data_IF_682391944992
#
_entry.id   IF_682391944992
#
_cell.length_a   1.000
_cell.length_b   1.000
_cell.length_c   1.000
_cell.angle_alpha   90.00
_cell.angle_beta   90.00
_cell.angle_gamma   90.00
#
_symmetry.space_group_name_H-M   'P 1'
#
loop_
_entity.id
_entity.type
_entity.pdbx_description
1 polymer ?
#
# COMPACT_ATOMS: atom_id res chain seq x y z
N UNK A 1 67.38 48.92 -10.78
CA UNK A 1 67.15 47.28 -9.84
C UNK A 1 65.83 47.74 -9.16
N UNK A 2 64.50 47.01 -9.34
CA UNK A 2 63.01 46.63 -8.90
C UNK A 2 63.16 45.16 -8.36
N UNK A 3 63.22 44.93 -7.58
CA UNK A 3 62.88 43.85 -6.37
C UNK A 3 61.19 43.08 -6.70
N UNK A 4 60.62 42.25 -7.40
CA UNK A 4 59.76 41.91 -7.15
C UNK A 4 59.54 40.88 -6.30
N UNK A 5 58.98 41.21 -5.77
CA UNK A 5 58.48 40.01 -3.84
C UNK A 5 57.76 39.20 -4.40
N UNK A 6 57.49 38.05 -4.83
CA UNK A 6 56.90 37.26 -5.18
C UNK A 6 56.39 36.69 -3.39
N UNK A 7 54.96 36.70 -3.51
CA UNK A 7 54.12 36.68 -2.48
C UNK A 7 53.28 35.21 -3.11
N UNK A 8 53.95 33.96 -2.35
CA UNK A 8 53.48 32.34 -2.39
C UNK A 8 52.36 33.04 -1.54
N UNK A 9 50.81 32.86 -1.84
CA UNK A 9 50.02 32.43 -1.12
C UNK A 9 49.61 31.04 -1.20
N UNK A 10 49.66 30.39 -0.13
CA UNK A 10 50.15 29.14 0.25
C UNK A 10 47.95 29.20 0.65
N UNK A 11 47.44 28.33 -0.55
CA UNK A 11 46.33 28.09 -0.04
C UNK A 11 45.91 26.74 1.02
N UNK A 12 45.86 26.95 1.87
CA UNK A 12 45.62 25.60 3.22
C UNK A 12 44.38 25.05 2.67
N UNK A 13 44.46 24.01 1.97
CA UNK A 13 43.15 22.99 2.04
C UNK A 13 43.09 22.49 2.99
N UNK A 14 42.25 23.30 3.76
CA UNK A 14 41.66 22.25 5.36
C UNK A 14 40.59 21.35 4.81
N UNK A 15 41.35 20.28 4.72
CA UNK A 15 40.65 18.61 4.90
C UNK A 15 40.52 18.84 6.26
N UNK A 16 38.51 19.61 6.42
CA UNK A 16 37.97 18.75 7.69
C UNK A 16 37.51 17.84 7.02
N UNK A 17 37.61 16.91 8.12
CA UNK A 17 36.82 15.91 7.92
C UNK A 17 35.79 15.65 7.58
N UNK A 18 35.04 16.05 6.57
CA UNK A 18 33.26 15.62 6.54
C UNK A 18 32.67 15.00 7.35
N UNK A 19 31.94 14.75 8.49
CA UNK A 19 31.45 13.90 8.86
C UNK A 19 30.30 12.83 7.65
N UNK A 20 30.95 11.71 7.74
CA UNK A 20 30.31 10.69 6.60
C UNK A 20 28.93 10.45 6.99
N UNK A 21 28.07 11.13 7.50
CA UNK A 21 27.11 10.73 7.75
C UNK A 21 26.41 12.21 7.74
N UNK A 22 27.13 13.50 7.30
CA UNK A 22 26.47 15.02 6.73
C UNK A 22 25.93 14.84 5.63
N UNK A 23 25.21 15.47 5.83
CA UNK A 23 24.02 15.88 4.46
C UNK A 23 23.88 17.12 4.28
N UNK A 24 23.78 17.84 2.89
CA UNK A 24 23.61 19.14 2.97
C UNK A 24 22.22 18.71 1.80
N UNK A 25 21.08 19.92 2.32
CA UNK A 25 19.91 20.26 0.91
C UNK A 25 20.37 21.37 0.72
N UNK A 26 20.58 21.73 -0.36
CA UNK A 26 20.13 23.03 -0.97
C UNK A 26 18.99 22.91 -2.34
N UNK A 27 18.33 23.99 -1.97
CA UNK A 27 16.96 24.27 -3.26
C UNK A 27 17.03 25.70 -3.29
N UNK A 28 15.87 25.63 -4.19
CA UNK A 28 15.17 27.08 -5.01
C UNK A 28 13.83 26.81 -4.40
N UNK A 29 13.20 28.04 -5.05
CA UNK A 29 11.45 28.65 -5.15
C UNK A 29 11.17 29.52 -5.45
N UNK A 30 11.07 29.57 -6.57
CA UNK A 30 11.00 30.69 -7.86
C UNK A 30 10.30 31.72 -7.66
N UNK A 31 8.67 31.25 -6.07
CA UNK A 31 8.07 32.62 -6.52
C UNK A 31 7.99 33.13 -4.94
N UNK A 32 9.50 32.89 -4.14
CA UNK A 32 9.95 33.27 -2.69
C UNK A 32 10.31 34.53 -2.52
N UNK A 33 10.19 35.55 -1.77
CA UNK A 33 10.81 36.60 -1.09
C UNK A 33 11.53 36.61 -0.16
N UNK A 34 12.71 37.61 -0.10
CA UNK A 34 13.18 37.39 0.72
C UNK A 34 13.31 37.49 2.44
N UNK A 35 13.36 36.29 2.79
CA UNK A 35 13.28 35.99 4.63
C UNK A 35 12.38 35.15 4.46
N UNK A 36 11.32 34.94 3.73
CA UNK A 36 10.52 33.94 3.63
C UNK A 36 11.29 32.60 3.92
N UNK A 37 10.60 32.01 5.11
CA UNK A 37 10.56 30.57 5.62
C UNK A 37 10.64 29.21 5.50
N UNK A 38 11.55 28.44 5.05
CA UNK A 38 11.55 26.79 4.31
C UNK A 38 11.29 26.08 5.82
N UNK A 39 11.07 24.93 5.84
CA UNK A 39 10.94 24.20 6.84
C UNK A 39 11.39 22.83 6.13
N UNK A 40 12.14 22.25 7.05
CA UNK A 40 12.65 20.67 6.55
C UNK A 40 11.93 20.29 7.83
N UNK A 41 10.66 19.24 7.83
CA UNK A 41 10.53 18.09 8.23
C UNK A 41 10.69 16.58 8.45
N UNK A 42 10.42 15.97 9.31
CA UNK A 42 10.73 14.61 9.53
C UNK A 42 8.97 13.99 9.37
N UNK A 43 8.98 12.84 8.60
CA UNK A 43 7.95 11.83 8.52
C UNK A 43 7.51 11.00 9.49
N UNK A 44 7.25 11.23 10.75
CA UNK A 44 6.72 10.58 11.73
C UNK A 44 5.13 9.62 11.73
N UNK A 45 5.38 8.78 11.59
CA UNK A 45 4.15 7.49 11.28
C UNK A 45 2.99 8.80 9.96
N UNK A 46 2.10 9.10 10.39
CA UNK A 46 1.32 10.03 9.48
C UNK A 46 1.16 11.43 9.68
N UNK A 47 2.50 12.26 10.25
CA UNK A 47 2.56 13.28 10.86
C UNK A 47 4.23 14.38 10.22
N UNK A 48 4.15 14.94 9.93
CA UNK A 48 5.42 15.67 9.86
C UNK A 48 5.72 16.43 10.85
N UNK A 49 6.90 16.57 11.38
CA UNK A 49 7.29 17.21 12.35
C UNK A 49 8.42 18.08 12.41
N UNK A 50 8.50 19.27 12.34
CA UNK A 50 9.65 20.09 12.21
C UNK A 50 10.75 19.82 12.87
N UNK A 51 11.67 19.88 11.76
CA UNK A 51 13.28 19.20 12.26
C UNK A 51 14.32 20.70 11.90
N UNK A 52 14.74 21.15 10.73
CA UNK A 52 14.76 22.61 10.77
C UNK A 52 14.12 23.67 10.40
N UNK A 53 14.46 24.74 10.27
CA UNK A 53 13.74 25.72 9.22
C UNK A 53 15.09 27.07 8.94
N UNK A 54 14.58 27.36 7.75
CA UNK A 54 16.06 28.39 7.05
C UNK A 54 14.87 29.70 6.03
N UNK A 55 15.74 30.94 6.65
CA UNK A 55 15.34 31.75 5.69
C UNK A 55 15.78 31.91 4.09
N UNK A 56 15.10 32.17 3.50
CA UNK A 56 15.47 32.26 1.66
C UNK A 56 15.87 33.43 1.68
N UNK A 57 17.35 33.44 0.86
CA UNK A 57 18.36 34.17 0.85
C UNK A 57 18.70 34.62 -0.67
N UNK A 58 18.44 35.63 -1.37
CA UNK A 58 18.60 35.52 -2.72
C UNK A 58 18.00 34.35 -3.67
N UNK A 59 16.64 33.81 -3.09
CA UNK A 59 16.11 32.88 -3.72
C UNK A 59 16.54 31.62 -3.48
N UNK A 60 17.84 31.66 -2.75
CA UNK A 60 18.27 29.83 -2.10
C UNK A 60 18.01 29.77 -0.60
N UNK A 61 17.93 28.65 -0.49
CA UNK A 61 17.76 27.77 0.53
C UNK A 61 18.56 26.95 1.30
N UNK A 62 19.18 26.57 2.64
CA UNK A 62 20.49 25.69 2.96
C UNK A 62 19.98 25.19 4.11
N UNK A 63 19.99 23.87 4.29
CA UNK A 63 20.15 23.06 5.41
C UNK A 63 21.07 22.19 5.26
N UNK A 64 21.56 21.93 6.89
CA UNK A 64 22.96 21.28 6.82
C UNK A 64 22.55 20.35 8.71
N UNK A 65 23.15 18.94 7.83
CA UNK A 65 22.71 17.90 9.39
C UNK A 65 23.56 17.02 9.15
N UNK A 66 23.50 15.90 10.12
CA UNK A 66 24.01 14.54 10.43
C UNK A 66 22.52 13.88 10.21
N UNK A 67 22.67 12.68 9.46
CA UNK A 67 22.03 11.67 9.33
C UNK A 67 22.52 10.36 9.48
N UNK A 68 22.24 9.45 10.66
CA UNK A 68 22.54 8.69 11.60
C UNK A 68 22.20 7.11 10.50
N UNK A 69 20.61 7.84 10.11
CA UNK A 69 19.82 6.56 9.33
C UNK A 69 19.11 7.27 7.79
N UNK A 70 18.80 6.99 7.25
CA UNK A 70 17.78 7.38 5.86
C UNK A 70 16.46 7.21 7.15
N UNK A 71 15.62 8.41 6.33
CA UNK A 71 14.28 8.71 6.78
C UNK A 71 13.70 9.64 5.54
N UNK A 72 12.60 9.01 5.91
CA UNK A 72 11.44 9.79 5.14
C UNK A 72 11.20 11.69 5.86
N UNK A 73 11.48 12.31 4.95
CA UNK A 73 11.35 13.98 5.25
C UNK A 73 10.85 14.60 4.04
N UNK A 74 10.26 15.96 4.43
CA UNK A 74 9.59 16.97 3.42
C UNK A 74 10.67 18.25 3.84
N UNK A 75 10.16 18.92 2.40
CA UNK A 75 10.94 20.19 2.70
C UNK A 75 9.59 21.13 2.02
N UNK A 76 9.49 22.07 2.89
CA UNK A 76 8.05 22.77 2.64
C UNK A 76 8.20 24.11 2.40
N UNK A 77 7.24 25.01 1.84
CA UNK A 77 7.04 26.77 2.38
C UNK A 77 5.92 26.64 1.49
N UNK A 78 4.76 27.45 2.20
CA UNK A 78 3.40 27.55 1.83
C UNK A 78 2.59 26.52 1.28
N UNK A 79 2.48 26.25 -0.58
CA UNK A 79 1.89 25.22 -1.05
C UNK A 79 2.64 24.17 -1.45
N UNK A 80 3.94 25.02 -1.54
CA UNK A 80 5.13 23.99 -2.02
C UNK A 80 5.44 22.90 -1.24
N UNK A 81 5.86 21.18 -1.69
CA UNK A 81 6.12 20.31 -0.87
C UNK A 81 7.18 18.99 -1.82
N UNK A 82 8.11 19.36 -1.37
CA UNK A 82 9.09 18.07 -1.88
C UNK A 82 9.12 16.85 -0.63
N UNK A 83 8.83 16.08 -0.82
CA UNK A 83 9.34 14.43 -0.11
C UNK A 83 10.50 14.29 -0.43
N UNK A 84 11.50 13.74 0.64
CA UNK A 84 12.15 13.07 0.06
C UNK A 84 13.07 12.43 1.11
N UNK A 85 14.02 11.61 0.55
CA UNK A 85 14.93 10.67 1.84
C UNK A 85 16.09 11.10 2.50
N UNK A 86 16.51 11.57 3.48
CA UNK A 86 16.99 12.34 4.36
C UNK A 86 18.11 11.50 4.65
N UNK A 87 19.25 11.59 4.01
CA UNK A 87 20.17 10.55 3.83
C UNK A 87 21.76 11.41 3.83
N UNK A 88 23.21 10.86 3.77
CA UNK A 88 24.23 12.05 3.82
C UNK A 88 24.62 11.80 2.54
N UNK A 89 24.76 13.10 1.98
CA UNK A 89 25.39 13.67 0.85
C UNK A 89 24.94 15.35 0.75
N UNK A 90 24.78 15.65 -0.82
CA UNK A 90 24.27 16.30 -1.48
C UNK A 90 22.89 16.51 -1.87
N UNK A 91 22.08 17.01 -1.49
CA UNK A 91 20.65 16.68 -2.19
C UNK A 91 20.31 18.25 -2.82
N UNK A 92 19.51 17.92 -3.95
CA UNK A 92 19.24 19.07 -4.42
C UNK A 92 17.51 19.45 -4.79
N UNK A 93 16.86 20.23 -4.67
CA UNK A 93 15.31 20.04 -4.42
C UNK A 93 15.09 21.89 -5.09
N UNK A 94 14.31 21.69 -6.51
CA UNK A 94 13.40 22.53 -6.82
C UNK A 94 11.91 22.49 -6.67
N UNK A 95 11.63 23.61 -5.41
CA UNK A 95 10.54 23.80 -4.95
C UNK A 95 9.63 24.38 -6.16
N UNK A 96 8.71 23.68 -6.17
CA UNK A 96 7.32 24.35 -7.26
C UNK A 96 5.88 24.76 -6.70
N UNK A 97 5.41 25.69 -6.66
CA UNK A 97 4.23 25.85 -6.21
C UNK A 97 2.75 24.98 -6.91
N UNK A 98 2.11 24.46 -6.59
CA UNK A 98 1.13 23.43 -6.96
C UNK A 98 1.68 22.52 -7.81
N UNK A 99 2.70 22.13 -7.89
CA UNK A 99 3.29 20.71 -8.69
C UNK A 99 4.17 20.04 -7.71
N UNK A 100 4.09 18.69 -8.22
CA UNK A 100 5.25 18.19 -7.64
C UNK A 100 6.97 18.21 -7.94
N UNK A 101 7.43 18.61 -6.61
CA UNK A 101 8.77 18.91 -5.85
C UNK A 101 9.51 17.89 -5.92
N UNK A 102 10.49 17.54 -6.65
CA UNK A 102 11.42 16.58 -6.72
C UNK A 102 12.93 16.90 -6.09
N UNK A 103 13.56 15.95 -5.21
CA UNK A 103 15.15 15.98 -4.87
C UNK A 103 15.77 14.89 -5.70
N UNK A 104 17.23 14.97 -5.81
CA UNK A 104 17.97 14.78 -6.49
C UNK A 104 19.46 14.59 -5.80
N UNK A 105 20.29 14.01 -6.38
CA UNK A 105 21.74 13.96 -6.00
C UNK A 105 22.19 12.76 -5.05
N UNK A 106 21.13 11.97 -4.33
CA UNK A 106 21.42 10.93 -3.51
C UNK A 106 20.82 9.62 -3.83
N UNK A 107 21.98 8.38 -3.38
CA UNK A 107 21.24 7.21 -4.21
C UNK A 107 19.52 6.95 -4.25
N UNK A 108 19.03 7.03 -2.67
CA UNK A 108 17.61 7.18 -2.82
C UNK A 108 16.84 8.38 -2.93
N UNK A 109 16.50 9.38 -3.39
CA UNK A 109 16.09 10.40 -3.68
C UNK A 109 16.03 10.58 -5.40
N UNK A 110 17.72 9.99 -6.11
CA UNK A 110 17.29 9.84 -7.42
C UNK A 110 16.17 8.07 -7.80
N UNK A 111 16.43 7.17 -6.91
CA UNK A 111 15.26 6.33 -7.56
C UNK A 111 14.14 6.54 -7.06
N UNK A 112 14.05 7.44 -6.30
CA UNK A 112 12.77 7.90 -6.10
C UNK A 112 12.18 8.73 -7.11
N UNK A 113 13.00 9.90 -7.58
CA UNK A 113 12.66 10.69 -8.92
C UNK A 113 12.28 9.70 -9.87
N UNK A 114 12.79 8.86 -9.93
CA UNK A 114 13.03 7.98 -11.39
C UNK A 114 11.71 7.41 -10.93
N UNK A 115 11.19 6.67 -9.86
CA UNK A 115 10.00 6.16 -10.13
C UNK A 115 8.74 6.89 -10.40
N UNK A 116 8.84 8.22 -9.50
CA UNK A 116 7.93 9.48 -9.83
C UNK A 116 7.90 10.09 -10.95
N UNK A 117 8.90 9.88 -11.74
CA UNK A 117 8.76 10.31 -13.67
C UNK A 117 7.86 9.19 -14.03
N UNK A 118 8.04 7.96 -13.71
CA UNK A 118 7.65 6.99 -14.47
C UNK A 118 5.88 6.87 -13.81
N UNK A 119 5.48 7.06 -12.59
CA UNK A 119 4.06 7.05 -12.09
C UNK A 119 3.77 8.47 -12.69
N UNK A 120 4.08 9.22 -12.87
CA UNK A 120 3.53 10.89 -13.43
C UNK A 120 3.50 10.47 -15.15
N UNK A 121 4.05 10.01 -15.51
CA UNK A 121 3.60 9.47 -17.02
C UNK A 121 2.15 8.62 -17.39
N UNK A 122 2.53 7.99 -16.46
CA UNK A 122 0.74 6.77 -16.27
C UNK A 122 0.01 8.06 -15.74
N UNK A 123 0.17 8.63 -15.00
CA UNK A 123 -0.87 9.31 -14.46
C UNK A 123 -1.77 10.27 -15.33
N UNK A 124 -0.47 10.84 -16.47
CA UNK A 124 -1.21 11.60 -17.91
C UNK A 124 -1.97 10.69 -18.38
N UNK A 125 -1.85 9.03 -18.52
CA UNK A 125 -2.37 8.46 -19.47
C UNK A 125 -3.64 8.31 -18.90
N UNK A 126 -3.84 8.30 -17.46
CA UNK A 126 -5.02 8.35 -16.64
C UNK A 126 -6.29 8.79 -16.80
N UNK A 127 -5.07 10.25 -16.60
CA UNK A 127 -6.02 11.77 -17.12
C UNK A 127 -7.35 11.65 -18.24
N UNK A 128 -6.21 11.37 -19.40
CA UNK A 128 -6.49 11.11 -20.74
C UNK A 128 -7.85 10.25 -20.93
N UNK A 129 -7.71 8.63 -20.29
CA UNK A 129 -8.44 8.19 -20.37
C UNK A 129 -10.19 8.22 -19.47
N UNK A 130 -10.13 8.66 -18.41
CA UNK A 130 -11.00 9.40 -17.71
C UNK A 130 -11.43 10.21 -17.92
N UNK A 131 -10.72 11.67 -18.39
CA UNK A 131 -11.34 12.12 -19.35
C UNK A 131 -12.60 12.01 -20.36
N UNK A 132 -12.17 10.92 -20.73
CA UNK A 132 -13.30 10.64 -22.42
C UNK A 132 -14.69 9.65 -21.61
N UNK A 133 -13.91 9.03 -20.62
CA UNK A 133 -15.03 7.86 -19.59
C UNK A 133 -16.50 9.34 -19.27
N UNK A 134 -15.89 10.37 -18.79
CA UNK A 134 -16.90 11.82 -18.24
C UNK A 134 -17.69 11.88 -19.28
N UNK A 135 -17.35 11.65 -20.51
CA UNK A 135 -18.69 11.67 -22.20
C UNK A 135 -19.77 10.69 -21.88
N UNK A 136 -20.93 12.03 -21.13
CA UNK A 136 -21.96 11.38 -21.17
C UNK A 136 -23.10 10.30 -22.50
N UNK A 137 -22.51 10.83 -23.28
CA UNK A 137 -23.37 10.52 -24.67
C UNK A 137 -22.08 8.83 -25.30
N UNK A 138 -21.34 8.24 -24.83
CA UNK A 138 -21.18 7.46 -24.90
C UNK A 138 -21.51 6.19 -25.48
N UNK A 139 -21.21 5.56 -26.60
CA UNK A 139 -21.92 3.83 -27.03
C UNK A 139 -21.50 2.85 -26.07
N UNK A 140 -22.13 1.73 -26.11
CA UNK A 140 -21.36 0.58 -25.28
C UNK A 140 -20.46 0.29 -25.67
N UNK A 141 -20.23 0.13 -26.95
CA UNK A 141 -18.92 0.30 -27.46
C UNK A 141 -17.68 0.73 -26.72
N UNK A 142 -17.49 2.23 -27.26
CA UNK A 142 -17.03 3.21 -26.17
C UNK A 142 -16.53 2.93 -25.21
N UNK A 143 -17.93 2.97 -24.55
CA UNK A 143 -17.66 1.92 -22.57
C UNK A 143 -16.96 0.90 -22.71
N UNK A 144 -17.23 0.16 -23.56
CA UNK A 144 -16.07 -1.41 -23.16
C UNK A 144 -14.71 -0.99 -23.70
N UNK A 145 -14.38 -0.31 -24.68
CA UNK A 145 -13.22 -0.28 -25.02
C UNK A 145 -12.70 1.29 -23.87
N UNK A 146 -12.92 1.66 -23.04
CA UNK A 146 -12.18 2.22 -22.27
C UNK A 146 -12.22 1.70 -20.67
N UNK A 147 -13.43 0.77 -20.59
CA UNK A 147 -12.89 -0.62 -19.51
C UNK A 147 -12.07 -1.11 -19.64
N UNK A 148 -11.78 -1.59 -20.89
CA UNK A 148 -10.51 -1.94 -21.25
C UNK A 148 -9.21 -1.16 -21.05
N UNK A 149 -9.43 -0.22 -21.56
CA UNK A 149 -8.34 0.63 -21.72
C UNK A 149 -7.89 0.87 -20.13
N UNK A 150 -8.48 1.47 -19.20
CA UNK A 150 -8.51 1.09 -17.96
C UNK A 150 -8.05 -0.05 -16.83
N UNK A 151 -8.25 -1.43 -17.43
CA UNK A 151 -7.72 -2.67 -17.03
C UNK A 151 -6.21 -2.20 -17.84
N UNK A 152 -6.17 -1.90 -18.29
CA UNK A 152 -4.40 -2.26 -19.32
C UNK A 152 -3.38 -1.20 -18.71
N UNK A 153 -4.60 -0.18 -18.16
CA UNK A 153 -3.44 1.09 -17.64
C UNK A 153 -3.52 0.42 -15.76
N UNK A 154 -4.19 -0.22 -15.37
CA UNK A 154 -3.95 -1.00 -13.99
C UNK A 154 -2.62 -1.86 -13.91
N UNK A 155 -3.24 -3.06 -15.09
CA UNK A 155 -1.54 -3.23 -15.10
C UNK A 155 -0.80 -2.39 -15.07
N UNK A 156 -0.07 -1.95 -16.11
CA UNK A 156 1.22 -1.03 -16.24
C UNK A 156 1.49 -0.32 -14.91
N UNK A 157 0.44 0.18 -13.98
CA UNK A 157 0.61 0.80 -13.05
C UNK A 157 0.84 0.18 -11.63
N UNK A 158 0.34 -1.17 -11.57
CA UNK A 158 1.45 -2.56 -10.77
C UNK A 158 2.38 -2.67 -11.14
N UNK A 159 2.79 -2.96 -12.55
CA UNK A 159 4.39 -3.44 -13.12
C UNK A 159 5.23 -2.23 -12.79
N UNK A 160 4.46 -1.25 -12.98
CA UNK A 160 5.84 0.42 -12.55
C UNK A 160 6.25 -0.29 -10.93
N UNK A 161 5.36 -0.11 -9.98
CA UNK A 161 5.34 -0.56 -8.83
C UNK A 161 6.05 -1.66 -8.22
N UNK A 162 5.87 -2.85 -8.85
CA UNK A 162 6.50 -4.02 -8.99
C UNK A 162 8.42 -4.12 -9.44
N UNK A 163 8.66 -3.14 -10.67
CA UNK A 163 9.60 -3.02 -11.38
C UNK A 163 10.48 -1.93 -10.31
N UNK A 164 9.68 -0.98 -9.62
CA UNK A 164 10.74 -0.31 -8.81
C UNK A 164 11.13 -0.52 -7.73
N UNK A 165 10.55 -1.39 -7.03
CA UNK A 165 10.70 -2.42 -5.70
C UNK A 165 11.61 -3.57 -6.20
N UNK A 166 11.63 -4.19 -7.02
CA UNK A 166 13.01 -5.12 -7.73
C UNK A 166 14.04 -4.18 -7.95
N UNK A 167 14.13 -3.68 -8.73
CA UNK A 167 15.34 -2.90 -8.57
C UNK A 167 15.73 -2.00 -8.24
N UNK A 168 15.38 -2.11 -6.82
CA UNK A 168 16.13 -1.32 -5.41
C UNK A 168 16.03 -2.07 -4.30
N UNK A 169 16.08 -3.14 -4.17
CA UNK A 169 16.60 -4.25 -3.61
C UNK A 169 18.09 -3.66 -3.00
N UNK A 170 17.52 -3.62 -1.62
CA UNK A 170 18.99 -3.21 -0.65
C UNK A 170 19.16 -1.33 -0.27
N UNK A 171 18.19 -0.57 -0.82
CA UNK A 171 18.12 0.80 -0.49
C UNK A 171 17.05 1.23 0.32
N UNK A 172 17.13 1.87 0.87
CA UNK A 172 15.71 2.56 1.61
C UNK A 172 14.52 2.92 1.32
N UNK A 173 14.71 3.75 -0.24
CA UNK A 173 13.49 3.66 -1.16
C UNK A 173 12.73 2.51 -1.18
N UNK A 174 13.72 1.71 -1.85
CA UNK A 174 13.19 0.12 -2.25
C UNK A 174 12.46 0.07 -0.85
N UNK A 175 12.76 -0.62 0.38
CA UNK A 175 12.21 -0.80 1.50
C UNK A 175 10.87 0.29 1.88
N UNK A 176 10.32 1.40 1.51
CA UNK A 176 9.84 2.58 1.79
C UNK A 176 8.49 1.81 0.63
N UNK A 177 8.99 1.48 -0.38
CA UNK A 177 7.97 1.44 -1.63
C UNK A 177 7.72 0.02 -0.93
N UNK A 178 8.03 -1.05 -1.08
CA UNK A 178 7.59 -2.28 -0.74
C UNK A 178 6.69 -2.76 0.66
N UNK A 179 7.18 -1.80 1.37
CA UNK A 179 6.30 -1.82 3.14
C UNK A 179 4.96 -1.05 2.43
N UNK A 180 4.95 0.01 1.61
CA UNK A 180 3.57 0.78 1.28
C UNK A 180 3.06 -0.15 0.20
N UNK A 181 3.50 -0.78 -0.82
CA UNK A 181 2.69 -1.39 -1.67
C UNK A 181 3.12 -3.13 -1.57
N UNK A 182 3.59 -3.47 -0.43
CA UNK A 182 3.36 -5.71 -0.75
C UNK A 182 1.77 -6.26 -1.35
N UNK A 183 0.80 -5.53 -0.51
CA UNK A 183 -0.50 -5.87 -1.23
C UNK A 183 -0.51 -5.93 -2.75
N UNK A 184 -0.13 -5.41 -3.64
CA UNK A 184 -0.23 -6.19 -5.00
C UNK A 184 0.60 -7.19 -5.26
N UNK A 185 1.01 -7.37 -4.43
CA UNK A 185 1.35 -8.76 -4.74
C UNK A 185 0.93 -10.29 -4.33
N UNK A 186 0.26 -11.38 -5.38
CA UNK A 186 0.38 -12.48 -4.68
C UNK A 186 1.70 -13.19 -3.74
N UNK A 187 0.76 -13.76 -3.06
CA UNK A 187 1.92 -14.52 -1.69
C UNK A 187 2.93 -15.02 -2.39
N UNK A 188 2.77 -16.14 -3.26
CA UNK A 188 3.87 -16.44 -3.30
C UNK A 188 4.46 -15.91 -4.80
N UNK A 189 4.47 -14.68 -5.22
CA UNK A 189 5.40 -13.93 -5.73
C UNK A 189 5.76 -12.70 -4.82
N UNK A 190 5.36 -12.12 -3.26
CA UNK A 190 6.11 -12.09 -2.79
C UNK A 190 7.02 -12.63 -1.98
N UNK A 191 6.96 -13.66 -1.41
CA UNK A 191 7.98 -14.50 -0.94
C UNK A 191 9.12 -14.52 -1.24
N UNK A 192 9.87 -14.86 -2.49
CA UNK A 192 11.16 -14.69 -2.43
C UNK A 192 11.54 -12.39 -2.64
N UNK A 193 10.67 -11.77 -2.61
CA UNK A 193 10.86 -10.38 -2.64
C UNK A 193 11.26 -10.26 -1.12
N UNK A 194 10.57 -10.67 -0.54
CA UNK A 194 10.76 -10.67 1.33
C UNK A 194 11.71 -11.42 1.67
N UNK A 195 12.55 -12.30 1.26
CA UNK A 195 13.68 -13.05 1.54
C UNK A 195 14.60 -12.09 0.93
N UNK A 196 14.51 -11.19 -0.30
CA UNK A 196 15.68 -10.90 -0.63
C UNK A 196 16.18 -9.46 0.22
N UNK A 197 14.56 -8.81 0.85
CA UNK A 197 14.85 -7.63 1.50
C UNK A 197 15.50 -7.38 2.65
N UNK A 198 14.65 -8.87 3.45
CA UNK A 198 15.49 -9.18 4.95
C UNK A 198 16.57 -9.79 4.87
N UNK A 199 17.30 -9.90 3.77
CA UNK A 199 18.72 -10.20 3.78
C UNK A 199 19.58 -9.04 3.77
N UNK A 200 18.82 -7.77 2.91
CA UNK A 200 19.33 -6.37 3.03
C UNK A 200 19.15 -5.54 4.14
N UNK A 201 17.66 -6.03 5.13
CA UNK A 201 17.27 -5.03 6.53
C UNK A 201 16.69 -6.47 7.12
N UNK A 202 17.91 -7.04 7.61
CA UNK A 202 17.74 -8.19 8.79
C UNK A 202 17.17 -8.35 10.00
N UNK A 203 17.01 -6.28 10.79
CA UNK A 203 16.23 -6.00 11.61
C UNK A 203 15.05 -5.24 11.66
N UNK A 204 14.70 -5.18 10.32
CA UNK A 204 13.36 -4.30 10.08
C UNK A 204 12.10 -5.00 10.48
N UNK A 205 11.40 -4.53 11.55
CA UNK A 205 10.57 -5.11 12.08
C UNK A 205 9.21 -5.37 11.33
N UNK A 206 8.83 -4.04 10.05
CA UNK A 206 7.81 -4.07 9.25
C UNK A 206 7.99 -5.30 8.15
N UNK A 207 9.21 -5.51 7.79
CA UNK A 207 9.78 -6.42 6.58
C UNK A 207 9.33 -7.81 7.41
N UNK A 208 9.97 -8.31 8.74
CA UNK A 208 9.29 -9.50 9.65
C UNK A 208 7.75 -9.77 9.84
N UNK A 209 7.24 -8.28 9.93
CA UNK A 209 5.80 -8.67 10.48
C UNK A 209 4.86 -9.09 9.06
N UNK A 210 5.25 -8.06 7.78
CA UNK A 210 4.74 -8.63 6.48
C UNK A 210 5.19 -9.67 6.13
N UNK A 211 6.30 -10.59 6.10
CA UNK A 211 6.76 -12.20 6.46
C UNK A 211 6.02 -12.98 7.01
N UNK A 212 5.80 -12.42 8.46
CA UNK A 212 4.90 -13.60 8.98
C UNK A 212 3.41 -13.40 8.68
N UNK A 213 2.63 -12.84 8.19
CA UNK A 213 1.39 -12.17 7.50
C UNK A 213 1.31 -13.29 5.91
N UNK A 214 2.48 -12.95 5.03
CA UNK A 214 2.69 -13.77 4.26
C UNK A 214 2.74 -15.13 3.94
N UNK A 215 3.67 -15.67 5.29
CA UNK A 215 3.63 -17.29 5.67
C UNK A 215 2.21 -17.62 5.88
N UNK A 216 1.54 -16.87 6.28
CA UNK A 216 0.32 -17.63 6.39
C UNK A 216 -0.99 -17.47 5.61
N UNK A 217 -1.00 -16.40 4.93
CA UNK A 217 -1.32 -16.60 3.55
C UNK A 217 -1.05 -17.66 2.60
N UNK A 218 0.08 -18.09 2.64
CA UNK A 218 0.42 -19.36 1.87
C UNK A 218 0.34 -20.91 2.36
N UNK A 219 -0.09 -20.55 3.94
CA UNK A 219 -0.48 -21.77 4.83
C UNK A 219 -2.02 -22.04 4.21
N UNK A 220 -2.97 -20.85 4.05
CA UNK A 220 -4.05 -21.21 3.40
C UNK A 220 -3.95 -20.91 1.79
N UNK A 221 -3.22 -21.33 1.23
CA UNK A 221 -3.09 -20.92 -0.24
C UNK A 221 -4.35 -22.11 -0.84
N UNK A 222 -4.45 -21.88 -2.69
CA UNK A 222 -5.49 -22.20 -3.14
C UNK A 222 -5.28 -23.57 -2.95
N UNK A 223 -5.57 -25.19 -2.76
CA UNK A 223 -5.51 -26.05 -2.95
C UNK A 223 -5.01 -26.96 -1.38
N UNK A 224 -4.59 -25.89 -0.71
CA UNK A 224 -4.44 -26.38 0.62
C UNK A 224 -5.69 -26.77 1.91
N UNK A 225 -5.39 -27.60 2.56
CA UNK A 225 -6.68 -27.73 3.90
C UNK A 225 -6.93 -26.04 4.39
N UNK A 226 -7.92 -26.27 4.90
CA UNK A 226 -8.56 -24.57 5.54
C UNK A 226 -8.10 -24.41 7.16
N UNK A 227 -8.49 -23.66 8.08
CA UNK A 227 -7.63 -23.91 9.09
C UNK A 227 -8.62 -23.39 10.15
N UNK A 228 -9.35 -24.53 10.83
CA UNK A 228 -10.79 -23.99 11.96
C UNK A 228 -10.16 -23.28 12.93
N UNK A 229 -11.09 -22.40 13.14
CA UNK A 229 -11.12 -21.51 14.31
C UNK A 229 -12.39 -21.71 14.92
N UNK A 230 -12.59 -20.62 15.93
CA UNK A 230 -14.04 -20.75 16.86
C UNK A 230 -14.31 -19.47 17.42
N UNK A 231 -15.84 -18.81 16.54
CA UNK A 231 -16.05 -17.62 17.28
C UNK A 231 -17.31 -17.67 18.15
N UNK A 232 -17.75 -16.68 18.24
CA UNK A 232 -19.33 -16.29 18.78
C UNK A 232 -20.34 -15.79 17.48
N UNK A 233 -21.55 -16.32 17.13
CA UNK A 233 -22.21 -15.38 16.61
C UNK A 233 -23.06 -14.88 17.19
N UNK A 234 -23.89 -13.79 16.64
CA UNK A 234 -24.87 -12.64 16.96
C UNK A 234 -25.76 -12.97 18.81
N UNK A 235 -25.70 -14.43 19.40
CA UNK A 235 -26.53 -14.79 19.95
C UNK A 235 -25.71 -14.95 20.97
N UNK A 236 -24.24 -14.88 20.92
CA UNK A 236 -23.07 -15.27 22.10
C UNK A 236 -22.67 -16.78 22.05
N UNK A 237 -23.85 -17.62 20.57
CA UNK A 237 -23.07 -19.43 20.72
C UNK A 237 -21.96 -19.27 19.70
N UNK A 238 -20.82 -20.43 20.58
CA UNK A 238 -19.61 -20.90 19.96
C UNK A 238 -20.03 -21.32 19.00
N UNK A 239 -19.13 -21.16 17.34
CA UNK A 239 -19.11 -22.33 16.02
C UNK A 239 -17.77 -22.35 15.59
N UNK A 240 -17.20 -23.38 15.29
CA UNK A 240 -16.11 -23.70 14.59
C UNK A 240 -16.62 -23.31 13.31
N UNK A 241 -15.53 -22.96 12.81
CA UNK A 241 -15.70 -22.80 11.66
C UNK A 241 -15.93 -23.97 10.22
N UNK A 242 -15.09 -25.28 10.84
CA UNK A 242 -15.68 -26.60 10.20
C UNK A 242 -17.32 -26.78 10.31
N UNK A 243 -18.29 -26.57 11.32
CA UNK A 243 -19.52 -26.74 11.26
C UNK A 243 -19.53 -26.19 10.19
N UNK A 244 -19.44 -25.14 9.94
CA UNK A 244 -20.71 -24.57 8.27
C UNK A 244 -19.74 -25.27 6.86
N UNK A 245 -18.63 -25.68 6.86
CA UNK A 245 -17.85 -26.48 6.09
C UNK A 245 -18.25 -27.49 5.68
N UNK A 246 -18.58 -28.63 6.86
CA UNK A 246 -19.23 -29.69 7.23
C UNK A 246 -20.47 -29.98 6.08
N UNK A 247 -21.49 -28.43 6.75
CA UNK A 247 -22.94 -28.72 6.35
C UNK A 247 -23.26 -28.37 4.77
N UNK A 248 -22.31 -28.13 3.88
CA UNK A 248 -21.92 -27.67 2.89
C UNK A 248 -20.92 -28.34 1.67
N UNK A 249 -21.53 -28.55 0.69
CA UNK A 249 -20.52 -28.95 -0.59
C UNK A 249 -19.69 -28.20 -0.91
N UNK A 250 -19.80 -26.53 -0.74
CA UNK A 250 -18.52 -25.63 -0.71
C UNK A 250 -19.24 -24.28 -0.28
N UNK A 251 -18.27 -24.11 0.85
CA UNK A 251 -18.47 -22.92 1.70
C UNK A 251 -17.93 -21.56 1.33
N UNK A 252 -18.50 -20.41 1.29
CA UNK A 252 -17.92 -18.98 1.12
C UNK A 252 -17.45 -18.72 2.38
N UNK A 253 -16.03 -18.45 2.95
CA UNK A 253 -15.43 -17.58 4.38
C UNK A 253 -15.73 -16.05 3.48
N UNK A 254 -16.51 -15.73 4.20
CA UNK A 254 -16.21 -13.71 4.04
C UNK A 254 -15.72 -12.93 4.92
N UNK A 255 -14.90 -12.62 5.08
CA UNK A 255 -13.93 -11.60 5.88
C UNK A 255 -14.82 -10.31 5.74
N UNK A 256 -15.78 -9.72 6.50
CA UNK A 256 -16.14 -8.32 6.33
C UNK A 256 -16.36 -7.42 7.56
N UNK A 257 -16.97 -6.55 7.45
CA UNK A 257 -17.37 -5.55 8.80
C UNK A 257 -18.27 -4.59 8.16
N UNK A 258 -19.23 -4.19 9.61
CA UNK A 258 -19.90 -3.16 9.11
C UNK A 258 -19.51 -1.33 8.90
N UNK A 259 -18.18 -1.27 9.38
CA UNK A 259 -17.68 0.14 8.76
C UNK A 259 -16.96 0.10 7.10
N UNK A 260 -16.96 -1.31 6.55
CA UNK A 260 -15.99 -1.49 5.26
C UNK A 260 -17.21 -1.02 3.88
N UNK A 261 -16.96 0.08 3.43
CA UNK A 261 -17.48 0.42 2.41
C UNK A 261 -17.93 -0.32 1.51
N UNK A 262 -16.75 -0.64 0.72
CA UNK A 262 -16.19 -1.78 -0.16
C UNK A 262 -16.86 -3.52 -0.06
N UNK A 263 -16.79 -3.87 1.18
CA UNK A 263 -17.81 -4.79 1.53
C UNK A 263 -19.28 -5.13 1.21
N UNK A 264 -19.69 -3.82 2.04
CA UNK A 264 -20.93 -3.28 1.85
C UNK A 264 -21.29 -3.04 0.27
N UNK A 265 -20.13 -2.66 -0.14
CA UNK A 265 -20.93 -3.12 -2.16
C UNK A 265 -20.71 -3.88 -3.10
N UNK A 266 -20.17 -5.23 -2.60
CA UNK A 266 -20.00 -6.13 -2.55
C UNK A 266 -21.24 -7.01 -2.60
N UNK A 267 -21.78 -6.81 -1.27
CA UNK A 267 -22.81 -7.28 -0.80
C UNK A 267 -23.77 -7.99 -1.52
N UNK A 268 -24.43 -7.02 -3.06
CA UNK A 268 -25.95 -7.44 -3.66
C UNK A 268 -25.27 -8.80 -4.42
N UNK A 269 -23.71 -8.61 -4.84
CA UNK A 269 -23.10 -10.01 -5.58
C UNK A 269 -23.26 -11.35 -5.17
N UNK A 270 -22.65 -11.03 -3.76
CA UNK A 270 -22.67 -11.98 -2.83
C UNK A 270 -24.14 -12.79 -2.70
N UNK A 271 -25.15 -11.95 -1.84
CA UNK A 271 -26.68 -12.47 -2.19
C UNK A 271 -26.81 -12.83 -3.68
N UNK A 272 -26.66 -12.67 -4.47
CA UNK A 272 -27.12 -13.44 -6.00
C UNK A 272 -27.15 -14.59 -5.76
N UNK A 273 -25.35 -14.54 -5.89
CA UNK A 273 -24.36 -16.05 -5.79
C UNK A 273 -25.58 -16.75 -4.79
N UNK A 274 -25.55 -16.39 -3.18
CA UNK A 274 -26.17 -17.45 -2.94
C UNK A 274 -27.60 -17.43 -2.91
N UNK A 275 -28.86 -16.81 -3.25
CA UNK A 275 -29.86 -17.41 -4.09
C UNK A 275 -29.61 -18.25 -5.09
N UNK A 276 -28.79 -17.99 -5.94
CA UNK A 276 -28.40 -18.70 -7.16
C UNK A 276 -28.15 -20.37 -7.33
N UNK A 277 -27.15 -20.23 -5.63
CA UNK A 277 -26.31 -21.64 -5.37
C UNK A 277 -26.54 -22.73 -4.56
N UNK A 278 -27.77 -21.90 -3.46
CA UNK A 278 -28.04 -22.12 -1.75
C UNK A 278 -28.48 -23.62 -1.94
N UNK A 279 -29.25 -23.70 -2.62
CA UNK A 279 -30.09 -25.53 -2.98
C UNK A 279 -29.31 -26.19 -3.46
N UNK A 280 -27.92 -26.08 -4.13
CA UNK A 280 -27.44 -26.63 -4.37
C UNK A 280 -26.26 -27.09 -3.72
N UNK A 281 -25.96 -26.83 -2.48
CA UNK A 281 -25.20 -26.71 -1.63
C UNK A 281 -24.24 -25.97 -1.45
N UNK A 282 -24.37 -24.97 -1.75
CA UNK A 282 -23.72 -23.40 -1.42
C UNK A 282 -23.88 -23.16 -0.13
N UNK A 283 -22.89 -22.66 0.59
CA UNK A 283 -23.11 -21.89 2.22
C UNK A 283 -22.19 -20.51 2.35
N UNK A 284 -22.52 -19.99 2.87
CA UNK A 284 -21.74 -18.85 3.44
C UNK A 284 -21.69 -18.58 4.74
N UNK A 285 -20.60 -17.98 5.23
CA UNK A 285 -20.46 -17.72 6.62
C UNK A 285 -19.55 -16.49 6.70
N UNK A 286 -19.97 -15.35 7.04
CA UNK A 286 -19.50 -14.27 7.15
C UNK A 286 -18.42 -13.91 8.43
N UNK A 287 -17.36 -13.47 8.54
CA UNK A 287 -16.54 -13.27 9.64
C UNK A 287 -16.39 -12.16 9.79
N UNK A 288 -16.63 -11.41 10.78
CA UNK A 288 -16.59 -9.59 10.78
C UNK A 288 -15.55 -9.26 11.36
N UNK A 289 -14.56 -8.59 11.12
CA UNK A 289 -13.50 -7.72 11.78
C UNK A 289 -14.37 -6.20 12.56
N UNK A 290 -15.37 -6.34 13.10
CA UNK A 290 -15.85 -5.71 13.90
C UNK A 290 -15.64 -5.37 15.23
N UNK A 291 -15.84 -4.79 16.20
CA UNK A 291 -15.12 -4.05 17.21
C UNK A 291 -16.40 -3.68 18.65
N UNK A 292 -17.59 -3.54 17.35
CA UNK A 292 -18.80 -3.25 18.53
C UNK A 292 -20.43 -4.03 17.53
N UNK A 293 -20.79 -4.91 18.33
CA UNK A 293 -21.90 -5.93 18.48
C UNK A 293 -22.77 -5.44 17.60
N UNK A 294 -23.18 -4.20 18.03
CA UNK A 294 -24.22 -3.47 17.63
C UNK A 294 -24.72 -2.94 16.37
N UNK A 295 -23.26 -2.54 15.73
CA UNK A 295 -22.73 -1.88 14.90
C UNK A 295 -23.02 -3.27 13.67
N UNK A 296 -22.55 -4.13 14.30
CA UNK A 296 -22.57 -5.46 13.40
C UNK A 296 -24.01 -5.97 13.23
N UNK A 297 -24.49 -6.35 13.91
CA UNK A 297 -25.82 -6.68 14.08
C UNK A 297 -27.22 -5.51 13.51
N UNK A 298 -26.48 -4.32 13.45
CA UNK A 298 -27.60 -3.53 13.02
C UNK A 298 -26.81 -3.98 11.07
N UNK A 299 -26.07 -3.40 10.63
CA UNK A 299 -25.07 -3.80 9.25
C UNK A 299 -25.82 -5.13 8.90
N UNK A 300 -25.81 -6.39 9.55
CA UNK A 300 -26.38 -7.72 9.18
C UNK A 300 -28.11 -7.72 8.95
N UNK A 301 -28.54 -6.78 9.45
CA UNK A 301 -30.31 -6.64 9.62
C UNK A 301 -30.18 -5.39 8.14
N UNK A 302 -29.29 -4.62 8.17
CA UNK A 302 -29.68 -3.46 7.12
C UNK A 302 -29.42 -4.01 5.54
N UNK A 303 -28.26 -4.87 5.82
CA UNK A 303 -27.92 -5.45 4.11
C UNK A 303 -29.02 -6.15 3.99
N UNK A 304 -29.89 -7.12 5.16
CA UNK A 304 -30.89 -8.77 4.77
C UNK A 304 -29.57 -10.11 4.51
N UNK A 305 -28.72 -10.26 5.33
CA UNK A 305 -28.01 -11.04 5.12
C UNK A 305 -28.54 -11.95 6.12
N UNK A 306 -28.89 -13.35 5.32
CA UNK A 306 -29.09 -14.74 5.73
C UNK A 306 -28.61 -15.47 6.11
N UNK A 307 -27.27 -15.73 5.61
CA UNK A 307 -26.27 -16.71 6.40
C UNK A 307 -25.85 -16.39 7.80
N UNK A 308 -25.17 -17.39 8.26
CA UNK A 308 -24.48 -17.24 9.41
C UNK A 308 -23.35 -16.41 9.84
N UNK A 309 -23.49 -15.77 10.62
CA UNK A 309 -22.60 -14.70 10.74
C UNK A 309 -21.68 -15.04 12.01
N UNK A 310 -20.48 -14.62 12.03
CA UNK A 310 -19.75 -15.00 13.21
C UNK A 310 -17.94 -13.88 13.96
N UNK A 311 -18.29 -13.97 14.75
CA UNK A 311 -16.92 -12.83 14.81
C UNK A 311 -16.79 -12.76 16.73
N UNK A 312 -15.11 -12.29 16.50
CA UNK A 312 -14.40 -11.95 18.22
C UNK A 312 -14.41 -10.90 18.70
N UNK A 313 -15.04 -10.17 17.60
CA UNK A 313 -15.36 -8.62 18.25
C UNK A 313 -13.70 -7.82 18.05
N UNK A 314 -12.90 -8.66 17.73
CA UNK A 314 -11.24 -7.63 17.90
C UNK A 314 -10.85 -6.91 16.56
N UNK A 315 -11.59 -6.36 16.06
CA UNK A 315 -11.65 -5.50 14.68
C UNK A 315 -10.34 -6.71 14.04
N UNK A 316 -9.09 -5.85 13.96
CA UNK A 316 -7.93 -6.01 13.03
C UNK A 316 -7.19 -7.70 14.08
N UNK A 317 -7.80 -7.26 15.29
CA UNK A 317 -6.98 -8.83 16.04
C UNK A 317 -7.54 -9.91 15.68
N UNK A 318 -9.24 -9.86 14.88
CA UNK A 318 -9.30 -10.93 14.23
C UNK A 318 -8.99 -12.17 14.74
N UNK A 319 -8.92 -13.38 15.17
CA UNK A 319 -7.96 -14.51 15.44
C UNK A 319 -8.60 -15.32 13.74
N UNK A 320 -9.40 -15.21 13.45
CA UNK A 320 -9.65 -15.75 12.07
C UNK A 320 -9.07 -15.44 10.58
N UNK A 321 -8.87 -13.86 10.67
CA UNK A 321 -8.49 -13.13 10.03
C UNK A 321 -6.89 -13.05 10.01
N UNK A 322 -6.38 -13.15 11.17
CA UNK A 322 -4.97 -13.53 11.39
C UNK A 322 -4.12 -14.80 10.42
N UNK A 323 -5.17 -15.66 11.15
CA UNK A 323 -5.09 -17.50 10.78
C UNK A 323 -5.05 -17.50 9.28
N UNK A 324 -6.07 -16.61 8.70
CA UNK A 324 -5.76 -16.90 7.12
C UNK A 324 -4.80 -15.86 6.43
N UNK A 325 -3.87 -15.05 7.11
CA UNK A 325 -3.23 -13.82 6.72
C UNK A 325 -3.97 -12.60 5.87
N UNK A 326 -5.60 -12.20 6.58
CA UNK A 326 -6.30 -11.59 6.00
C UNK A 326 -5.50 -10.41 6.16
N UNK A 327 -5.25 -9.06 5.53
CA UNK A 327 -4.88 -7.99 6.11
C UNK A 327 -5.48 -6.54 5.19
N UNK A 328 -6.97 -6.97 4.31
CA UNK A 328 -7.74 -6.02 4.09
C UNK A 328 -8.94 -6.90 3.55
N UNK A 329 -9.75 -6.41 4.13
CA UNK A 329 -11.03 -6.26 3.48
C UNK A 329 -12.09 -5.76 2.41
N UNK A 330 -12.57 -6.13 1.69
CA UNK A 330 -13.01 -7.40 1.74
C UNK A 330 -12.33 -8.49 1.47
N UNK A 331 -12.28 -9.60 1.82
CA UNK A 331 -11.47 -11.15 1.88
C UNK A 331 -12.21 -12.42 1.42
N UNK A 332 -12.50 -13.03 0.61
CA UNK A 332 -13.12 -14.31 0.68
C UNK A 332 -12.31 -15.36 0.59
N UNK A 333 -12.80 -16.72 1.03
CA UNK A 333 -11.74 -18.01 0.43
C UNK A 333 -13.25 -18.99 0.31
N UNK A 334 -13.48 -19.55 -0.72
CA UNK A 334 -14.04 -20.74 -1.10
C UNK A 334 -13.27 -22.25 -0.36
N UNK A 335 -14.10 -22.91 0.15
CA UNK A 335 -13.96 -23.97 0.71
C UNK A 335 -15.00 -25.27 0.03
N UNK A 336 -14.42 -26.63 -0.17
CA UNK A 336 -15.13 -27.41 -0.54
C UNK A 336 -15.36 -28.09 0.71
N UNK A 337 -16.05 -29.35 0.53
CA UNK A 337 -16.84 -30.19 1.85
C UNK A 337 -15.99 -30.66 2.39
N UNK A 338 -14.58 -31.20 1.66
CA UNK A 338 -13.55 -31.98 2.57
C UNK A 338 -12.44 -31.17 3.05
N UNK A 339 -12.59 -29.57 2.89
CA UNK A 339 -12.06 -28.84 3.41
C UNK A 339 -10.52 -28.09 2.81
N UNK A 340 -10.50 -28.33 1.73
CA UNK A 340 -9.71 -27.72 0.18
C UNK A 340 -10.46 -26.53 -0.05
N UNK A 341 -9.08 -25.80 0.47
CA UNK A 341 -9.62 -24.26 -0.32
C UNK A 341 -9.54 -23.98 -1.46
N UNK A 342 -10.61 -23.97 -2.25
CA UNK A 342 -10.89 -23.95 -4.30
C UNK A 342 -10.60 -22.31 -4.50
N UNK A 343 -10.37 -21.33 -3.66
CA UNK A 343 -10.46 -19.72 -4.46
C UNK A 343 -10.13 -18.88 -3.07
N UNK A 344 -9.50 -18.29 -3.65
CA UNK A 344 -9.74 -16.57 -2.59
C UNK A 344 -10.06 -15.30 -3.35
N UNK A 345 -9.82 -14.55 -2.46
CA UNK A 345 -10.26 -13.41 -3.19
C UNK A 345 -11.31 -13.13 -4.21
N UNK A 346 -12.19 -14.11 -4.58
CA UNK A 346 -13.46 -13.78 -5.57
C UNK A 346 -14.31 -12.70 -4.94
N UNK A 347 -14.75 -11.73 -6.25
CA UNK A 347 -15.25 -10.59 -6.20
C UNK A 347 -16.56 -11.00 -7.35
N UNK A 348 -17.88 -9.84 -6.74
CA UNK A 348 -18.61 -9.61 -7.95
C UNK A 348 -19.12 -11.13 -8.45
N UNK A 349 -19.42 -10.75 -9.90
CA UNK A 349 -19.40 -12.30 -10.78
C UNK A 349 -18.32 -13.59 -10.77
N UNK A 350 -17.44 -13.08 -10.34
CA UNK A 350 -16.03 -13.95 -10.16
C UNK A 350 -16.79 -15.19 -9.56
N UNK A 351 -17.52 -14.79 -8.44
CA UNK A 351 -18.51 -15.78 -7.31
C UNK A 351 -19.02 -16.63 -8.29
N UNK A 352 -19.97 -16.52 -8.73
CA UNK A 352 -21.14 -17.23 -9.41
C UNK A 352 -20.22 -17.56 -10.46
N UNK A 353 -19.37 -17.48 -11.53
CA UNK A 353 -18.64 -18.18 -12.67
C UNK A 353 -18.10 -19.49 -11.82
N UNK A 354 -17.20 -19.03 -10.80
CA UNK A 354 -16.65 -20.19 -10.15
C UNK A 354 -17.00 -21.29 -9.02
N UNK A 355 -18.85 -20.74 -9.01
CA UNK A 355 -19.67 -21.60 -8.53
C UNK A 355 -20.12 -22.65 -9.20
N UNK A 356 -20.58 -21.87 -11.09
CA UNK A 356 -21.08 -22.59 -11.72
C UNK A 356 -19.97 -23.75 -12.34
N UNK A 357 -18.69 -23.52 -12.02
CA UNK A 357 -17.40 -24.75 -12.54
C UNK A 357 -17.77 -25.84 -11.18
N UNK A 358 -18.00 -25.24 -10.14
CA UNK A 358 -18.01 -26.89 -9.19
C UNK A 358 -19.25 -26.82 -8.72
N UNK A 359 -20.49 -26.13 -8.76
CA UNK A 359 -21.80 -26.86 -8.50
C UNK A 359 -22.85 -27.02 -9.54
N UNK A 360 -22.71 -27.87 -10.77
CA UNK A 360 -23.17 -28.08 -11.48
C UNK A 360 -24.69 -28.47 -11.71
#
# INVERSE_FOLDING_TARGET
>A
MKKFGLVAMAALMMVACQDKNAYTISGTYETAKEGDSVSLQLMEGRRLVDLQKVAIVNGEFEFKGVADSVQVAAVSIGDAFCQLFLEPGQIKVDLKAGQMSLALGTPNNNAYESFMSDMKALEDEYAEIAKRAQNPELSDAEKAEIKKQMGEFEGKYYQAIKNSIADNVGNDFGLYNLCNSYYYYDPEELAPILESYLAAFPTNARLARIKANNDLSLETAVGKQFKDFEMADVEDNMHKLSEYIAANEVTLVDFWASWCGPCRAEMPAVKAAYEAYKNKGFGIVGVSLDNNKEAWVKAIADLGIEWPQISDLQGWNCAGAKLYGVNSIPATVLVAKDGTILAKNLRGEAIQEKLAEILK
#
